data_IF_523509360411
#
_entry.id   IF_523509360411
#
_cell.length_a   1.000
_cell.length_b   1.000
_cell.length_c   1.000
_cell.angle_alpha   90.00
_cell.angle_beta   90.00
_cell.angle_gamma   90.00
#
_symmetry.space_group_name_H-M   'P 1'
#
loop_
_entity.id
_entity.type
_entity.pdbx_description
1 polymer ?
#
# COMPACT_ATOMS: atom_id res chain seq x y z
N UNK A 1 8.62 18.71 -11.56
CA UNK A 1 9.12 19.27 -10.43
C UNK A 1 9.58 18.68 -8.92
N UNK A 2 8.28 17.98 -8.73
CA UNK A 2 8.13 17.33 -7.24
C UNK A 2 8.90 15.64 -7.41
N UNK A 3 8.92 15.12 -8.44
CA UNK A 3 9.14 13.66 -9.08
C UNK A 3 11.13 14.18 -8.56
N UNK A 4 11.25 15.16 -9.71
CA UNK A 4 12.53 15.33 -9.61
C UNK A 4 13.51 15.63 -8.82
N UNK A 5 13.19 16.24 -7.40
CA UNK A 5 13.58 17.18 -6.93
C UNK A 5 13.67 15.41 -5.44
N UNK A 6 12.53 14.76 -5.00
CA UNK A 6 12.33 13.58 -4.58
C UNK A 6 13.61 12.21 -5.21
N UNK A 7 13.93 12.04 -6.25
CA UNK A 7 14.39 11.21 -7.40
C UNK A 7 15.72 11.40 -7.48
N UNK A 8 16.12 12.28 -7.01
CA UNK A 8 17.74 12.73 -7.17
C UNK A 8 17.75 13.99 -8.29
N UNK A 9 17.03 14.65 -9.16
CA UNK A 9 17.39 15.72 -9.55
C UNK A 9 17.12 15.12 -11.18
N UNK A 10 16.11 14.03 -11.26
CA UNK A 10 16.20 13.37 -12.46
C UNK A 10 14.70 14.10 -13.24
N UNK A 11 15.09 14.59 -14.82
CA UNK A 11 14.34 14.97 -15.53
C UNK A 11 12.79 14.05 -16.04
N UNK A 12 11.91 14.30 -15.84
CA UNK A 12 10.48 13.66 -15.78
C UNK A 12 10.26 13.75 -17.52
N UNK A 13 10.75 12.44 -18.21
CA UNK A 13 10.47 13.08 -19.63
C UNK A 13 9.06 12.47 -20.34
N UNK A 14 8.58 11.73 -19.56
CA UNK A 14 7.22 11.18 -20.17
C UNK A 14 6.32 10.44 -18.83
N UNK A 15 5.29 10.68 -18.83
CA UNK A 15 4.40 10.27 -18.05
C UNK A 15 3.10 9.47 -18.89
N UNK A 16 2.97 8.23 -18.88
CA UNK A 16 1.63 7.27 -19.31
C UNK A 16 1.31 6.90 -18.20
N UNK A 17 -0.51 6.86 -18.44
CA UNK A 17 -1.07 5.73 -17.76
C UNK A 17 -0.72 4.35 -17.62
N UNK A 18 -1.05 4.24 -16.61
CA UNK A 18 -0.13 2.18 -16.40
C UNK A 18 -1.89 1.72 -15.93
N UNK A 19 -2.40 2.08 -15.23
CA UNK A 19 -3.71 1.30 -14.44
C UNK A 19 -4.60 2.16 -13.78
N UNK A 20 -5.96 1.60 -13.31
CA UNK A 20 -6.60 2.36 -12.28
C UNK A 20 -7.24 1.46 -11.81
N UNK A 21 -7.42 1.80 -10.13
CA UNK A 21 -8.18 0.99 -9.54
C UNK A 21 -9.34 1.80 -8.63
N UNK A 22 -10.50 1.20 -7.86
CA UNK A 22 -11.23 1.92 -6.79
C UNK A 22 -10.78 2.90 -6.21
N UNK A 23 -9.21 3.11 -5.70
CA UNK A 23 -8.71 3.95 -4.92
C UNK A 23 -7.68 4.43 -5.31
N UNK A 24 -7.07 4.10 -6.47
CA UNK A 24 -5.89 4.73 -7.10
C UNK A 24 -5.60 4.80 -8.56
N UNK A 25 -5.36 5.77 -8.98
CA UNK A 25 -4.72 5.99 -10.12
C UNK A 25 -3.46 5.77 -10.28
N UNK A 26 -2.77 4.92 -11.46
CA UNK A 26 -1.07 4.87 -11.44
C UNK A 26 -0.78 4.74 -12.97
N UNK A 27 0.56 5.60 -12.53
CA UNK A 27 1.20 6.70 -13.91
C UNK A 27 2.54 6.00 -13.77
N UNK A 28 2.70 5.48 -15.26
CA UNK A 28 4.62 5.11 -15.38
C UNK A 28 4.90 6.20 -15.54
N UNK A 29 6.24 6.83 -14.71
CA UNK A 29 7.17 8.00 -15.45
C UNK A 29 8.61 7.16 -15.85
N UNK A 30 8.88 8.29 -16.40
CA UNK A 30 10.46 7.91 -17.31
C UNK A 30 10.98 8.95 -16.98
N UNK A 31 12.30 8.74 -16.69
CA UNK A 31 13.10 10.16 -16.53
C UNK A 31 13.73 9.88 -17.63
N UNK A 32 14.66 10.90 -18.41
CA UNK A 32 15.62 11.15 -18.87
C UNK A 32 16.67 10.10 -18.97
N UNK A 33 17.25 9.91 -17.91
CA UNK A 33 18.25 8.96 -17.58
C UNK A 33 17.96 7.34 -18.06
N UNK A 34 16.41 7.24 -18.26
CA UNK A 34 16.06 5.85 -18.73
C UNK A 34 15.14 5.27 -17.47
N UNK A 35 15.70 5.74 -16.56
CA UNK A 35 15.11 4.99 -14.89
C UNK A 35 13.33 5.23 -15.01
N UNK A 36 12.57 4.25 -14.50
CA UNK A 36 11.21 4.35 -14.49
C UNK A 36 10.69 3.79 -13.42
N UNK A 37 9.85 4.70 -12.93
CA UNK A 37 9.16 4.47 -11.80
C UNK A 37 7.64 4.80 -11.79
N UNK A 38 6.79 4.08 -10.38
CA UNK A 38 5.52 3.68 -10.42
C UNK A 38 5.08 4.93 -9.56
N UNK A 39 4.08 6.10 -9.90
CA UNK A 39 3.47 7.32 -9.21
C UNK A 39 1.85 6.42 -8.77
N UNK A 40 1.74 5.87 -7.78
CA UNK A 40 -0.13 5.51 -7.53
C UNK A 40 0.07 6.95 -6.65
N UNK A 41 -1.49 7.56 -7.48
CA UNK A 41 -1.99 8.69 -6.50
C UNK A 41 -3.40 8.23 -6.46
N UNK A 42 -3.83 8.59 -4.84
CA UNK A 42 -4.51 7.72 -4.08
C UNK A 42 -6.03 9.05 -4.24
N UNK A 43 -6.88 8.35 -4.64
CA UNK A 43 -8.51 8.88 -4.69
C UNK A 43 -8.43 8.99 -3.30
N UNK A 44 -9.80 10.45 -3.22
CA UNK A 44 -10.62 10.80 -2.20
C UNK A 44 -11.17 9.83 -1.43
N UNK A 45 -10.67 9.01 -0.51
CA UNK A 45 -11.56 8.35 0.05
C UNK A 45 -11.24 7.84 1.83
N UNK A 46 -10.09 7.46 2.18
CA UNK A 46 -9.69 7.07 3.46
C UNK A 46 -8.09 8.25 3.17
N UNK A 47 -8.55 9.43 3.62
CA UNK A 47 -7.40 10.54 3.58
C UNK A 47 -6.33 10.05 4.79
N UNK A 48 -5.46 10.24 4.11
CA UNK A 48 -4.15 10.03 5.04
C UNK A 48 -3.86 8.52 5.41
N UNK A 49 -4.62 8.11 5.81
CA UNK A 49 -4.47 6.76 6.91
C UNK A 49 -4.11 6.07 5.83
N UNK A 50 -4.83 5.70 4.80
CA UNK A 50 -4.66 4.42 4.05
C UNK A 50 -2.92 4.82 2.99
N UNK A 51 -2.68 5.84 3.19
CA UNK A 51 -1.46 6.23 2.03
C UNK A 51 -0.49 5.70 3.21
N UNK A 52 -0.41 6.20 4.29
CA UNK A 52 0.73 6.01 5.23
C UNK A 52 0.88 4.31 5.94
N UNK A 53 -0.24 3.91 6.07
CA UNK A 53 -0.36 2.16 6.45
C UNK A 53 0.06 1.69 5.26
N UNK A 54 -0.21 1.67 3.57
CA UNK A 54 0.16 1.16 2.56
C UNK A 54 1.74 1.35 2.73
N UNK A 55 2.11 2.53 2.74
CA UNK A 55 3.91 2.08 2.97
C UNK A 55 4.65 1.35 3.67
N UNK A 56 3.93 1.69 5.37
CA UNK A 56 4.38 0.96 6.62
C UNK A 56 4.60 -0.34 6.06
N UNK A 57 3.57 -1.23 5.69
CA UNK A 57 2.89 -2.50 5.07
C UNK A 57 4.26 -2.66 4.61
N UNK A 58 4.55 -2.01 3.32
CA UNK A 58 5.72 -2.30 2.46
C UNK A 58 6.64 -2.71 2.81
N UNK A 59 7.41 -1.47 3.48
CA UNK A 59 8.54 -1.84 4.57
C UNK A 59 8.84 -2.58 5.53
N UNK A 60 7.62 -2.60 6.55
CA UNK A 60 7.74 -4.11 7.25
C UNK A 60 7.96 -5.23 6.59
N UNK A 61 6.89 -5.26 5.83
CA UNK A 61 6.92 -6.75 4.96
C UNK A 61 8.72 -6.94 4.15
N UNK A 62 9.24 -5.78 3.47
CA UNK A 62 10.54 -5.86 2.97
C UNK A 62 11.59 -6.59 4.13
N UNK A 63 11.47 -5.87 5.63
CA UNK A 63 12.58 -5.89 6.40
C UNK A 63 12.22 -7.28 6.92
N UNK A 64 10.69 -7.67 7.25
CA UNK A 64 11.02 -8.88 7.89
C UNK A 64 10.65 -10.02 7.37
N UNK A 65 10.66 -10.17 6.01
CA UNK A 65 10.35 -11.18 5.24
C UNK A 65 11.24 -11.22 3.66
N UNK A 66 11.44 -12.51 3.40
CA UNK A 66 12.05 -12.65 1.95
C UNK A 66 11.09 -12.07 0.85
N UNK A 67 9.89 -11.52 1.18
CA UNK A 67 8.80 -11.23 -0.04
C UNK A 67 9.25 -10.02 -1.03
N UNK A 68 9.21 -10.58 -1.84
CA UNK A 68 9.67 -9.20 -2.85
C UNK A 68 8.32 -8.09 -2.91
N UNK A 69 8.68 -7.01 -2.62
CA UNK A 69 7.50 -6.05 -2.64
C UNK A 69 8.15 -4.85 -2.95
N UNK A 70 7.69 -3.87 -4.00
CA UNK A 70 7.81 -2.92 -4.84
C UNK A 70 8.85 -1.69 -3.55
N UNK A 71 9.91 -1.33 -3.96
CA UNK A 71 10.31 -0.40 -2.81
C UNK A 71 10.18 0.94 -2.97
N UNK A 72 9.47 1.73 -1.85
CA UNK A 72 9.18 2.75 -1.81
C UNK A 72 10.02 4.08 -2.17
N UNK A 73 10.22 5.05 -3.41
CA UNK A 73 11.18 6.25 -3.13
C UNK A 73 10.69 7.18 -2.39
N UNK A 74 9.25 7.55 -2.69
CA UNK A 74 8.89 8.90 -1.95
C UNK A 74 7.24 8.79 -1.73
N UNK A 75 6.97 9.57 -0.86
CA UNK A 75 5.24 9.73 -0.90
C UNK A 75 5.34 11.00 -0.19
N UNK A 76 3.69 11.19 -0.02
CA UNK A 76 3.26 12.37 0.77
C UNK A 76 1.61 11.68 1.00
N UNK A 77 1.21 11.60 2.04
CA UNK A 77 0.21 11.42 2.57
C UNK A 77 -0.80 12.96 2.77
N UNK A 78 -0.51 14.36 2.69
CA UNK A 78 -1.14 15.18 2.91
C UNK A 78 -1.62 15.93 1.34
N UNK A 79 -2.86 15.90 1.12
CA UNK A 79 -3.41 15.71 -0.21
C UNK A 79 -3.37 17.52 -0.77
N UNK A 80 -3.45 18.23 0.39
CA UNK A 80 -3.13 19.75 0.00
C UNK A 80 -1.37 20.53 -0.32
N UNK A 81 -0.33 18.75 -0.59
CA UNK A 81 1.02 18.97 -1.57
C UNK A 81 0.99 19.34 -2.86
N UNK A 82 1.92 19.93 -3.61
CA UNK A 82 1.80 20.70 -4.44
C UNK A 82 1.56 19.66 -5.76
N UNK A 83 1.34 18.30 -5.45
CA UNK A 83 0.43 17.42 -6.83
C UNK A 83 -0.81 17.32 -6.40
N UNK A 84 -1.40 17.89 -5.41
CA UNK A 84 -3.19 17.77 -5.22
C UNK A 84 -3.70 16.75 -4.63
N UNK A 85 -2.75 15.67 -4.64
CA UNK A 85 -3.52 14.39 -3.92
C UNK A 85 -1.89 13.79 -3.46
N UNK A 86 -2.77 12.47 -2.61
CA UNK A 86 -1.52 11.80 -1.73
C UNK A 86 -0.86 11.00 -2.57
N UNK A 87 0.58 10.62 -3.00
CA UNK A 87 1.06 9.71 -3.75
C UNK A 87 1.67 8.86 -3.00
N UNK A 88 2.54 7.87 -3.69
CA UNK A 88 3.67 6.93 -3.79
C UNK A 88 4.41 6.59 -4.82
N UNK A 89 5.68 7.33 -4.60
CA UNK A 89 6.96 7.12 -5.95
C UNK A 89 7.26 5.96 -5.67
N UNK A 90 7.11 4.35 -6.16
CA UNK A 90 7.81 2.99 -6.14
C UNK A 90 8.68 2.87 -7.26
N UNK A 91 8.91 1.79 -7.33
CA UNK A 91 9.45 0.78 -8.08
C UNK A 91 8.66 0.44 -9.27
N UNK A 92 8.95 0.33 -10.13
CA UNK A 92 8.32 -0.81 -11.19
C UNK A 92 8.70 -1.94 -10.95
N UNK A 93 7.81 -2.95 -10.60
CA UNK A 93 7.94 -4.89 -10.78
C UNK A 93 7.94 -4.96 -12.17
N UNK A 94 9.00 -5.57 -12.22
CA UNK A 94 8.98 -6.30 -13.87
C UNK A 94 8.58 -7.60 -13.58
N UNK A 95 7.21 -7.98 -14.90
CA UNK A 95 6.66 -8.95 -14.75
C UNK A 95 5.01 -8.98 -15.45
N UNK A 96 4.51 -9.84 -15.69
CA UNK A 96 2.92 -9.79 -16.37
C UNK A 96 2.02 -10.23 -15.55
N UNK A 97 0.97 -10.02 -15.22
CA UNK A 97 -0.15 -10.17 -14.02
C UNK A 97 -0.31 -11.68 -14.41
N UNK A 98 -0.59 -12.44 -13.31
CA UNK A 98 -0.41 -14.15 -13.50
C UNK A 98 -1.92 -14.64 -14.05
N UNK A 99 -3.10 -13.98 -14.12
CA UNK A 99 -4.45 -14.10 -14.48
C UNK A 99 -3.93 -13.68 -16.10
N UNK A 100 -3.03 -12.78 -16.85
CA UNK A 100 -2.89 -13.01 -18.47
C UNK A 100 -2.21 -14.51 -18.74
N UNK A 101 -1.33 -14.94 -17.80
CA UNK A 101 -0.38 -16.52 -18.13
C UNK A 101 -1.21 -17.67 -17.92
N UNK A 102 -2.08 -17.29 -16.79
CA UNK A 102 -2.37 -18.76 -15.96
C UNK A 102 -2.92 -20.05 -16.91
N UNK A 103 -3.96 -19.81 -17.61
CA UNK A 103 -4.39 -20.67 -18.54
C UNK A 103 -3.62 -20.82 -19.65
N UNK A 104 -2.46 -20.54 -20.03
CA UNK A 104 -1.43 -21.02 -21.03
C UNK A 104 -0.01 -21.96 -20.16
N UNK A 105 -0.05 -21.49 -18.89
CA UNK A 105 0.80 -22.53 -18.14
C UNK A 105 0.73 -23.90 -18.35
N UNK A 106 1.94 -24.34 -18.47
CA UNK A 106 1.53 -26.22 -17.94
C UNK A 106 1.30 -26.36 -16.38
N UNK A 107 0.74 -27.86 -16.12
CA UNK A 107 0.71 -28.05 -14.49
C UNK A 107 1.92 -27.90 -13.61
N UNK A 108 2.68 -28.36 -14.12
CA UNK A 108 4.14 -27.97 -13.52
C UNK A 108 4.41 -26.24 -13.01
N UNK A 109 4.40 -25.75 -13.84
CA UNK A 109 4.54 -24.49 -13.59
C UNK A 109 3.48 -23.99 -12.77
N UNK A 110 2.15 -24.00 -12.44
CA UNK A 110 1.26 -23.58 -12.07
C UNK A 110 1.53 -24.00 -10.23
N UNK A 111 1.77 -25.34 -10.64
CA UNK A 111 2.16 -26.20 -9.14
C UNK A 111 3.23 -25.30 -8.26
N UNK A 112 4.26 -24.82 -9.11
CA UNK A 112 5.55 -24.20 -8.91
C UNK A 112 5.03 -22.94 -8.56
N UNK A 113 4.04 -22.01 -9.01
CA UNK A 113 3.36 -20.75 -8.97
C UNK A 113 2.96 -21.02 -7.43
N UNK A 114 2.02 -22.08 -6.94
CA UNK A 114 1.17 -22.26 -5.92
C UNK A 114 1.99 -22.48 -4.57
N UNK A 115 3.27 -23.18 -4.60
CA UNK A 115 4.17 -23.47 -3.72
C UNK A 115 4.62 -21.84 -3.34
N UNK A 116 5.19 -21.03 -4.59
CA UNK A 116 5.23 -19.85 -4.29
C UNK A 116 4.20 -18.83 -3.52
N UNK A 117 3.21 -18.80 -3.75
CA UNK A 117 1.96 -18.56 -3.18
C UNK A 117 1.72 -19.11 -1.74
N UNK A 118 2.10 -19.99 -1.04
CA UNK A 118 1.98 -20.80 -0.25
C UNK A 118 3.20 -20.08 0.77
N UNK A 119 3.92 -20.31 0.44
CA UNK A 119 5.71 -19.81 0.81
C UNK A 119 5.53 -17.88 1.27
N UNK A 120 4.46 -17.77 0.44
CA UNK A 120 4.16 -15.99 0.52
C UNK A 120 3.27 -15.48 2.26
N UNK A 121 2.26 -16.49 1.63
CA UNK A 121 1.06 -16.76 2.72
C UNK A 121 1.62 -16.65 4.04
N UNK A 122 2.37 -18.40 4.51
CA UNK A 122 3.00 -18.65 5.36
C UNK A 122 4.09 -17.95 6.28
N UNK A 123 4.83 -16.40 5.00
CA UNK A 123 5.81 -15.69 6.11
C UNK A 123 4.74 -14.69 6.41
N UNK A 124 3.73 -14.16 5.65
CA UNK A 124 2.46 -13.50 6.11
C UNK A 124 1.92 -13.80 7.41
N UNK A 125 2.06 -15.16 7.47
CA UNK A 125 0.86 -15.44 8.96
C UNK A 125 2.19 -15.85 9.72
N UNK A 126 3.33 -15.49 9.76
CA UNK A 126 4.66 -15.89 10.84
C UNK A 126 4.60 -14.58 11.85
N UNK A 127 4.25 -13.46 10.90
CA UNK A 127 4.20 -11.86 11.27
C UNK A 127 2.73 -11.99 12.50
N UNK A 128 3.18 -11.27 13.49
CA UNK A 128 2.11 -11.33 14.60
C UNK A 128 2.32 -9.79 15.18
N UNK A 129 0.72 -9.25 15.87
CA UNK A 129 0.77 -7.66 16.51
C UNK A 129 0.12 -8.03 17.83
N UNK A 130 0.19 -6.95 18.40
CA UNK A 130 -0.54 -7.40 20.04
C UNK A 130 -1.63 -6.74 19.61
N UNK A 131 -1.79 -6.05 18.63
CA UNK A 131 -3.34 -5.05 18.69
C UNK A 131 -4.01 -5.38 17.18
N UNK A 132 -5.24 -5.26 16.85
CA UNK A 132 -5.58 -5.34 15.68
C UNK A 132 -5.82 -3.57 15.57
N UNK A 133 -5.57 -3.68 14.51
CA UNK A 133 -5.41 -2.69 13.41
C UNK A 133 -4.95 -2.52 12.11
N UNK A 134 -4.33 -1.11 11.79
CA UNK A 134 -3.37 -1.25 10.59
C UNK A 134 -2.09 -0.65 10.88
N UNK A 135 -0.89 -1.36 9.81
CA UNK A 135 0.42 -1.07 10.55
C UNK A 135 0.61 0.74 10.44
N UNK A 136 1.22 1.46 10.88
CA UNK A 136 2.15 2.50 10.53
C UNK A 136 3.28 2.58 10.90
N UNK A 137 3.90 3.64 10.08
CA UNK A 137 5.34 4.01 10.91
C UNK A 137 5.21 4.42 12.41
N UNK A 138 5.88 4.86 13.35
CA UNK A 138 6.27 5.61 14.53
C UNK A 138 6.63 6.36 13.84
N UNK A 139 6.48 8.15 14.79
CA UNK A 139 7.00 8.93 14.55
C UNK A 139 8.36 9.17 14.90
N UNK A 140 8.56 8.37 16.22
CA UNK A 140 9.87 8.91 17.32
C UNK A 140 10.99 8.18 17.18
N UNK A 141 10.92 6.65 16.57
CA UNK A 141 11.85 5.97 16.76
C UNK A 141 11.95 4.70 15.39
N UNK A 142 11.47 5.52 14.10
CA UNK A 142 11.49 5.21 13.03
C UNK A 142 11.22 3.45 13.32
N UNK A 143 10.71 2.55 13.95
CA UNK A 143 9.80 1.63 14.05
C UNK A 143 8.21 1.43 13.66
N UNK A 144 7.61 -0.07 13.76
CA UNK A 144 5.99 0.17 13.55
C UNK A 144 5.48 0.14 14.30
N UNK A 145 4.04 0.79 14.12
CA UNK A 145 3.21 0.55 15.32
C UNK A 145 1.75 0.23 14.84
N UNK A 146 0.62 -0.59 15.58
CA UNK A 146 -0.71 -0.97 15.40
C UNK A 146 -1.23 0.51 15.63
N UNK A 147 -2.14 0.84 14.51
CA UNK A 147 -2.83 2.63 14.59
C UNK A 147 -4.20 1.68 14.08
N UNK A 148 -5.14 2.95 13.72
CA UNK A 148 -6.81 2.53 13.15
C UNK A 148 -6.62 1.74 12.14
N UNK A 149 -7.47 0.77 11.83
CA UNK A 149 -8.21 -0.01 10.92
C UNK A 149 -8.12 1.09 9.52
N UNK A 150 -7.78 0.33 8.42
CA UNK A 150 -7.92 1.32 7.13
C UNK A 150 -9.31 -0.40 6.69
N UNK A 151 -10.77 0.25 6.94
CA UNK A 151 -11.17 -0.72 6.70
C UNK A 151 -12.60 0.16 6.19
N UNK A 152 -13.18 -0.68 4.96
CA UNK A 152 -14.65 -0.31 4.20
C UNK A 152 -15.68 -0.01 5.61
N UNK A 153 -15.98 -0.36 6.71
CA UNK A 153 -16.54 -0.55 7.43
C UNK A 153 -16.89 0.56 8.80
N UNK A 154 -15.49 1.54 8.32
CA UNK A 154 -15.60 2.48 9.47
C UNK A 154 -15.26 3.70 8.84
N UNK A 155 -15.65 4.09 7.27
CA UNK A 155 -14.63 4.77 6.36
C UNK A 155 -15.63 4.66 5.03
N UNK A 156 -16.63 3.79 4.87
CA UNK A 156 -17.53 4.23 3.94
C UNK A 156 -18.69 5.13 3.69
N UNK A 157 -19.00 5.57 3.05
CA UNK A 157 -20.37 6.87 3.07
C UNK A 157 -19.63 7.90 3.95
N UNK A 158 -20.50 8.09 4.77
CA UNK A 158 -20.41 9.01 5.87
C UNK A 158 -19.66 8.92 7.06
N UNK A 159 -19.49 7.06 7.36
CA UNK A 159 -18.54 6.93 8.36
C UNK A 159 -17.05 7.72 8.50
N UNK A 160 -16.35 7.87 7.25
CA UNK A 160 -15.38 8.44 6.83
C UNK A 160 -15.19 9.74 7.66
N UNK A 161 -16.46 10.31 7.66
CA UNK A 161 -17.03 11.56 8.26
C UNK A 161 -17.40 11.71 10.14
N UNK A 162 -17.49 10.29 10.22
CA UNK A 162 -17.92 10.23 11.62
C UNK A 162 -16.85 10.28 12.63
N UNK A 163 -17.05 10.48 14.02
CA UNK A 163 -16.33 10.26 14.77
C UNK A 163 -16.15 8.72 15.41
N UNK A 164 -15.85 8.15 14.81
CA UNK A 164 -15.73 6.53 14.95
C UNK A 164 -14.56 6.07 15.99
N UNK A 165 -14.75 5.32 16.85
CA UNK A 165 -12.99 4.33 17.43
C UNK A 165 -12.85 3.76 16.04
N UNK A 166 -11.48 3.82 15.92
CA UNK A 166 -11.12 3.06 14.71
C UNK A 166 -10.02 2.18 15.34
N UNK A 167 -9.71 1.91 16.43
CA UNK A 167 -8.86 0.78 17.37
C UNK A 167 -7.91 1.72 16.74
N UNK A 168 -6.22 1.16 17.80
CA UNK A 168 -5.98 -0.19 17.73
C UNK A 168 -6.54 -0.43 19.08
N UNK A 169 -7.07 -2.24 18.97
CA UNK A 169 -8.03 -2.52 19.68
C UNK A 169 -6.86 -3.59 20.15
N UNK A 170 -6.99 -4.32 21.97
CA UNK A 170 -6.76 -4.82 22.00
C UNK A 170 -7.00 -6.55 22.19
N UNK A 171 -8.37 -6.70 22.08
CA UNK A 171 -8.83 -7.68 21.49
C UNK A 171 -10.27 -8.00 20.70
N UNK A 172 -10.59 -8.97 20.51
CA UNK A 172 -11.43 -9.37 19.36
C UNK A 172 -12.96 -8.78 19.71
N UNK A 173 -13.21 -8.73 20.86
CA UNK A 173 -14.52 -8.32 21.88
C UNK A 173 -14.65 -6.77 21.50
N UNK A 174 -13.57 -6.22 22.08
CA UNK A 174 -13.08 -4.36 21.41
C UNK A 174 -13.52 -4.40 20.19
N UNK A 175 -12.90 -5.07 19.36
CA UNK A 175 -13.14 -4.93 17.50
C UNK A 175 -14.63 -4.67 17.04
N UNK A 176 -15.32 -6.13 17.48
CA UNK A 176 -16.42 -6.02 17.55
C UNK A 176 -17.50 -5.62 17.33
N UNK A 177 -17.76 -4.97 19.23
CA UNK A 177 -18.03 -3.78 19.59
C UNK A 177 -18.06 -2.81 18.97
N UNK A 178 -16.67 -2.01 18.31
CA UNK A 178 -16.99 -0.88 17.43
C UNK A 178 -17.43 -1.17 16.31
N UNK A 179 -17.21 -2.67 15.83
CA UNK A 179 -18.03 -2.82 14.14
C UNK A 179 -19.78 -2.22 14.48
N UNK A 180 -19.85 -3.13 15.83
CA UNK A 180 -21.63 -2.74 16.07
C UNK A 180 -21.84 -1.24 15.92
N UNK A 181 -21.08 -0.87 16.42
CA UNK A 181 -21.46 0.96 16.83
C UNK A 181 -21.42 1.52 15.45
N UNK A 182 -20.29 1.37 14.96
CA UNK A 182 -20.13 2.11 13.20
C UNK A 182 -21.43 1.63 12.48
N UNK A 183 -22.46 0.68 12.89
CA UNK A 183 -23.26 0.79 11.95
C UNK A 183 -24.96 1.64 12.55
#
# INVERSE_FOLDING_TARGET
RIVAEKLGKRECIAICSFGEGTFNKIYLLTMEDGFQCIARLALPAFRRYKTESEVATMQYVAENTSIRVPKVYAWDSDPDNAIGAEYILMEKMNGVPLSEKWDHLAFEEKKHIINQVIDIMLQLLDTSFDRIGSLYMDENDSTYRIGPIISDLFFDGKRGTMDLERGPWGSTSEYLTAVIRAE
#
